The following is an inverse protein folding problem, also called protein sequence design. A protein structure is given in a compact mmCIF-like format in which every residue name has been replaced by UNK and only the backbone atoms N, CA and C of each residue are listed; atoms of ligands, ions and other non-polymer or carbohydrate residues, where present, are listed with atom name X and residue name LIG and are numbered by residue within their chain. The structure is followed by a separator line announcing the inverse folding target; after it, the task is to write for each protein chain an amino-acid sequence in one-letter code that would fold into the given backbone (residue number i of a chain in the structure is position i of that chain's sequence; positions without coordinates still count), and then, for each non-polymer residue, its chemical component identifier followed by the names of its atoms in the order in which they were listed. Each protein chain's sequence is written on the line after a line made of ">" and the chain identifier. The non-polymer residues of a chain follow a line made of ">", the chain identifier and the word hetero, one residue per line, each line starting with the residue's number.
data_IF_526282477913
#
_entry.id   IF_526282477913
#
_cell.length_a   1.000
_cell.length_b   1.000
_cell.length_c   1.000
_cell.angle_alpha   90.00
_cell.angle_beta   90.00
_cell.angle_gamma   90.00
#
_symmetry.space_group_name_H-M   'P 1'
#
loop_
_entity.id
_entity.type
_entity.pdbx_description
1 polymer ?
#
# COMPACT_ATOMS: atom_id res chain seq x y z
N UNK A 1 -11.39 -5.20 -32.78
CA UNK A 1 -10.49 -3.48 -32.70
C UNK A 1 -9.16 -3.23 -31.54
N UNK A 2 -8.04 -3.08 -32.16
CA UNK A 2 -7.09 -3.46 -31.64
C UNK A 2 -6.57 -2.96 -30.50
N UNK A 3 -6.26 -4.15 -29.51
CA UNK A 3 -6.30 -3.91 -27.90
C UNK A 3 -5.38 -3.00 -27.38
N UNK A 4 -5.78 -2.41 -26.18
CA UNK A 4 -4.73 -1.77 -26.19
C UNK A 4 -4.14 -2.60 -24.81
N UNK A 5 -3.17 -3.65 -25.18
CA UNK A 5 -2.56 -4.13 -24.51
C UNK A 5 -1.03 -4.34 -24.78
N UNK A 6 0.05 -3.75 -23.84
CA UNK A 6 1.28 -4.05 -23.64
C UNK A 6 1.63 -5.45 -23.47
N UNK A 7 2.59 -5.73 -24.13
CA UNK A 7 3.82 -6.33 -24.05
C UNK A 7 4.85 -6.52 -24.37
N UNK A 8 5.74 -6.39 -23.50
CA UNK A 8 7.56 -6.04 -23.51
C UNK A 8 8.23 -6.87 -24.14
N UNK A 9 9.04 -6.80 -24.52
CA UNK A 9 10.31 -7.56 -25.49
C UNK A 9 10.69 -8.48 -24.04
N UNK A 10 10.73 -7.87 -22.84
CA UNK A 10 11.17 -9.34 -21.90
C UNK A 10 10.01 -10.30 -21.83
N UNK A 11 8.83 -9.78 -21.25
CA UNK A 11 7.88 -10.65 -21.39
C UNK A 11 7.64 -11.69 -22.60
N UNK A 12 7.50 -10.77 -23.40
CA UNK A 12 7.93 -11.68 -24.70
C UNK A 12 8.97 -12.99 -25.13
N UNK A 13 10.19 -12.21 -24.68
CA UNK A 13 11.25 -13.38 -24.67
C UNK A 13 10.37 -14.52 -23.54
N UNK A 14 10.05 -13.99 -22.13
CA UNK A 14 9.81 -15.71 -21.31
C UNK A 14 9.00 -16.06 -22.24
N UNK A 15 8.06 -15.62 -22.69
CA UNK A 15 6.87 -16.66 -23.06
C UNK A 15 6.74 -17.39 -24.56
N UNK A 16 7.33 -16.66 -25.27
CA UNK A 16 7.75 -16.63 -26.45
C UNK A 16 6.90 -16.21 -27.35
N UNK A 17 7.33 -15.74 -28.87
CA UNK A 17 7.03 -15.15 -29.80
C UNK A 17 5.57 -15.61 -30.42
N UNK A 18 5.10 -16.42 -30.32
CA UNK A 18 3.54 -17.15 -30.46
C UNK A 18 2.77 -16.83 -29.45
N UNK A 19 2.68 -17.22 -28.14
CA UNK A 19 1.78 -16.60 -27.18
C UNK A 19 1.73 -15.40 -26.87
N UNK A 20 3.39 -14.41 -27.36
CA UNK A 20 2.99 -12.86 -27.13
C UNK A 20 1.82 -13.07 -28.35
N UNK A 21 2.19 -13.08 -29.06
CA UNK A 21 0.93 -12.29 -30.72
C UNK A 21 -0.29 -13.08 -30.08
N UNK A 22 -0.65 -14.22 -29.66
CA UNK A 22 -1.83 -15.27 -29.56
C UNK A 22 -2.63 -13.48 -27.96
N UNK A 23 -1.84 -13.27 -27.61
CA UNK A 23 -2.17 -12.43 -26.09
C UNK A 23 -2.32 -10.97 -26.96
N UNK A 24 -1.88 -10.75 -28.18
CA UNK A 24 -2.25 -9.24 -28.73
C UNK A 24 -3.25 -9.37 -29.78
N UNK A 25 -3.35 -10.63 -30.16
CA UNK A 25 -4.98 -10.79 -30.99
C UNK A 25 -6.39 -11.24 -29.99
N UNK A 26 -6.07 -11.89 -28.76
CA UNK A 26 -6.51 -11.78 -27.43
C UNK A 26 -7.28 -13.11 -27.72
N UNK A 27 -6.68 -14.16 -28.05
CA UNK A 27 -7.47 -15.40 -28.23
C UNK A 27 -7.35 -16.15 -26.66
N UNK A 28 -5.87 -15.40 -26.15
CA UNK A 28 -5.64 -16.03 -24.68
C UNK A 28 -5.74 -14.38 -23.32
N UNK A 29 -6.32 -13.53 -24.07
CA UNK A 29 -6.19 -12.32 -23.55
C UNK A 29 -7.67 -12.26 -22.06
N UNK A 30 -7.73 -12.31 -20.95
CA UNK A 30 -9.22 -12.23 -20.15
C UNK A 30 -10.05 -11.10 -20.51
N UNK A 31 -11.26 -11.06 -20.87
CA UNK A 31 -12.33 -9.91 -20.76
C UNK A 31 -12.33 -9.07 -19.51
N UNK A 32 -12.15 -9.30 -18.64
CA UNK A 32 -11.60 -8.66 -17.37
C UNK A 32 -10.48 -9.25 -16.41
N UNK A 33 -9.81 -8.50 -16.00
CA UNK A 33 -8.53 -8.33 -14.69
C UNK A 33 -8.78 -7.45 -13.67
N UNK A 34 -8.17 -8.32 -12.55
CA UNK A 34 -8.61 -7.32 -11.23
C UNK A 34 -7.06 -6.72 -11.37
N UNK A 35 -6.57 -5.45 -11.36
CA UNK A 35 -4.69 -5.18 -11.90
C UNK A 35 -4.22 -5.78 -10.62
N UNK A 36 -3.26 -6.35 -10.91
CA UNK A 36 -2.43 -7.01 -9.76
C UNK A 36 -1.87 -6.12 -8.57
N UNK A 37 -1.46 -4.38 -9.10
CA UNK A 37 -1.77 -3.41 -8.60
C UNK A 37 -2.08 -2.63 -7.79
N UNK A 38 -3.44 -2.02 -8.10
CA UNK A 38 -4.64 -1.25 -7.59
C UNK A 38 -5.84 -2.33 -6.50
N UNK A 39 -5.97 -3.53 -7.37
CA UNK A 39 -6.76 -4.60 -7.41
C UNK A 39 -7.92 -4.46 -8.02
N UNK A 40 -8.02 -2.76 -8.95
CA UNK A 40 -9.58 -2.47 -9.33
C UNK A 40 -9.60 -3.25 -10.74
N UNK A 41 -10.63 -4.04 -11.31
CA UNK A 41 -11.22 -4.78 -12.12
C UNK A 41 -10.40 -3.31 -13.46
N UNK A 42 -10.23 -4.37 -14.63
CA UNK A 42 -9.79 -3.76 -15.50
C UNK A 42 -10.40 -4.78 -16.75
N UNK A 43 -10.05 -3.51 -18.46
CA UNK A 43 -10.72 -5.07 -19.34
C UNK A 43 -9.68 -4.18 -20.61
N UNK A 44 -9.36 -5.07 -21.04
CA UNK A 44 -8.30 -4.90 -22.19
C UNK A 44 -8.26 -4.74 -23.68
N UNK A 45 -10.08 -4.48 -23.76
CA UNK A 45 -10.92 -3.66 -24.67
C UNK A 45 -10.84 -2.62 -24.42
N UNK A 46 -11.12 -1.97 -23.53
CA UNK A 46 -10.92 -0.75 -23.21
C UNK A 46 -10.24 0.02 -22.51
N UNK A 47 -9.36 -0.04 -21.70
CA UNK A 47 -7.82 0.22 -21.12
C UNK A 47 -6.97 -0.18 -21.52
N UNK A 48 -5.68 0.78 -21.41
CA UNK A 48 -4.28 0.37 -21.66
C UNK A 48 -3.86 -0.72 -20.21
N UNK A 49 -3.67 -1.62 -20.60
CA UNK A 49 -3.52 -2.50 -20.00
C UNK A 49 -1.64 -3.61 -20.58
N UNK A 50 -1.13 -3.55 -19.17
CA UNK A 50 0.38 -4.05 -19.21
C UNK A 50 0.09 -5.56 -18.70
N UNK A 51 0.93 -6.21 -19.58
CA UNK A 51 1.25 -7.90 -19.19
C UNK A 51 2.45 -7.87 -17.90
N UNK A 52 2.35 -8.38 -16.40
CA UNK A 52 3.11 -8.58 -15.94
C UNK A 52 3.44 -10.07 -15.95
N UNK A 53 4.60 -10.51 -15.95
CA UNK A 53 5.04 -12.04 -15.88
C UNK A 53 5.92 -12.54 -14.28
N UNK A 54 5.38 -12.67 -13.48
CA UNK A 54 5.83 -13.63 -12.67
C UNK A 54 6.72 -14.64 -12.52
N UNK A 55 7.97 -14.94 -12.62
CA UNK A 55 9.14 -15.95 -12.67
C UNK A 55 9.43 -16.68 -10.89
N UNK A 56 8.70 -17.56 -11.22
CA UNK A 56 9.09 -18.62 -10.23
C UNK A 56 10.61 -19.77 -10.18
N UNK A 57 11.11 -20.55 -9.32
CA UNK A 57 11.88 -21.60 -9.76
C UNK A 57 11.62 -22.55 -10.86
N UNK A 58 10.42 -22.53 -10.75
CA UNK A 58 9.45 -24.17 -10.77
C UNK A 58 8.32 -23.65 -12.27
N UNK A 59 7.86 -22.37 -11.32
CA UNK A 59 6.46 -21.94 -11.83
C UNK A 59 6.36 -20.50 -12.54
N UNK A 60 5.64 -20.03 -13.37
CA UNK A 60 5.69 -19.00 -14.31
C UNK A 60 4.22 -18.12 -14.55
N UNK A 61 3.65 -17.21 -14.21
CA UNK A 61 2.59 -16.75 -14.01
C UNK A 61 1.87 -15.81 -14.88
N UNK A 62 1.49 -15.87 -15.13
CA UNK A 62 0.82 -14.46 -16.02
C UNK A 62 -0.15 -13.43 -15.76
N UNK A 63 0.07 -12.09 -15.12
CA UNK A 63 -1.16 -11.31 -14.81
C UNK A 63 -1.18 -10.16 -15.60
N UNK A 64 -2.29 -9.28 -15.26
CA UNK A 64 -2.64 -8.10 -15.59
C UNK A 64 -2.59 -6.84 -15.13
N UNK A 65 -2.27 -5.63 -15.39
CA UNK A 65 -2.07 -4.29 -14.84
C UNK A 65 -2.77 -2.89 -15.73
N UNK A 66 -2.96 -2.00 -15.15
CA UNK A 66 -3.26 -0.61 -15.85
C UNK A 66 -1.88 -0.50 -16.56
N UNK A 67 -1.95 -0.11 -17.63
CA UNK A 67 -0.44 0.61 -18.05
C UNK A 67 -0.05 1.86 -17.24
N UNK A 68 -1.03 2.77 -16.48
CA UNK A 68 -0.83 3.86 -15.29
C UNK A 68 -0.14 3.25 -14.04
N UNK A 69 -0.34 1.84 -14.02
CA UNK A 69 -0.19 0.97 -12.36
C UNK A 69 1.22 0.49 -12.48
N UNK A 70 1.53 -0.44 -13.66
CA UNK A 70 2.64 -0.64 -13.67
C UNK A 70 3.20 -1.15 -15.32
N UNK A 71 4.28 -1.09 -15.75
CA UNK A 71 4.68 -1.34 -16.92
C UNK A 71 5.01 -2.46 -17.19
N UNK A 72 4.49 -3.28 -18.48
CA UNK A 72 4.53 -4.53 -18.70
C UNK A 72 6.54 -4.84 -19.01
N UNK A 73 6.53 -6.06 -17.88
CA UNK A 73 7.65 -6.46 -17.47
C UNK A 73 7.66 -7.98 -16.58
N UNK A 74 9.11 -8.63 -16.64
CA UNK A 74 9.03 -9.49 -15.91
C UNK A 74 9.65 -9.59 -14.14
N UNK A 75 9.28 -10.63 -13.36
CA UNK A 75 9.69 -10.08 -11.69
C UNK A 75 10.17 -11.66 -11.52
N UNK A 76 11.02 -11.49 -11.04
CA UNK A 76 11.50 -12.62 -10.21
C UNK A 76 11.28 -12.51 -9.12
N UNK A 77 10.22 -13.58 -8.34
CA UNK A 77 9.87 -13.88 -6.92
C UNK A 77 10.22 -15.28 -6.20
N UNK A 78 10.17 -15.56 -5.09
CA UNK A 78 10.43 -17.24 -4.98
C UNK A 78 9.24 -17.75 -4.87
N UNK A 79 9.35 -19.10 -5.07
CA UNK A 79 7.93 -19.84 -5.45
C UNK A 79 7.20 -19.80 -4.21
N UNK A 80 7.23 -19.49 -3.28
CA UNK A 80 6.50 -19.06 -1.82
C UNK A 80 5.60 -18.49 -2.48
N UNK A 81 5.83 -17.03 -2.91
CA UNK A 81 5.26 -15.88 -3.10
C UNK A 81 4.47 -16.10 -4.51
N UNK A 82 4.88 -16.89 -5.49
CA UNK A 82 4.07 -17.03 -6.32
C UNK A 82 2.71 -18.09 -6.20
N UNK A 83 2.65 -18.88 -5.74
CA UNK A 83 1.63 -19.79 -4.91
C UNK A 83 0.29 -18.77 -4.46
N UNK A 84 1.08 -17.67 -3.23
CA UNK A 84 -0.03 -17.28 -2.76
C UNK A 84 -0.66 -16.03 -3.55
N UNK A 85 0.32 -15.49 -4.33
CA UNK A 85 -0.23 -14.90 -5.59
C UNK A 85 -0.94 -15.88 -6.31
N UNK A 86 -1.33 -17.16 -7.24
CA UNK A 86 -1.93 -18.10 -8.07
C UNK A 86 -3.42 -17.86 -7.00
N UNK A 87 -3.40 -18.46 -5.67
CA UNK A 87 -4.46 -18.46 -5.50
C UNK A 87 -5.30 -17.14 -5.12
N UNK A 88 -5.10 -16.27 -5.23
CA UNK A 88 -5.65 -14.83 -4.90
C UNK A 88 -6.19 -14.29 -6.53
N UNK A 89 -5.36 -14.99 -7.68
CA UNK A 89 -5.71 -14.54 -8.99
C UNK A 89 -7.01 -15.53 -9.26
N UNK A 90 -6.78 -17.02 -9.27
CA UNK A 90 -7.27 -18.02 -9.80
C UNK A 90 -8.76 -18.13 -9.21
N UNK A 91 -9.33 -16.83 -8.39
CA UNK A 91 -10.99 -16.63 -8.14
C UNK A 91 -11.71 -17.83 -8.15
N UNK A 92 -10.75 -19.25 -6.92
CA UNK A 92 -11.47 -20.08 -6.59
C UNK A 92 -12.70 -20.33 -5.35
N UNK A 93 -13.58 -18.98 -5.81
CA UNK A 93 -14.90 -18.97 -4.69
C UNK A 93 -15.73 -19.95 -5.60
N UNK A 94 -16.39 -20.87 -5.10
CA UNK A 94 -17.85 -21.21 -5.53
C UNK A 94 -18.63 -20.34 -5.31
N UNK A 95 -19.39 -19.99 -6.05
CA UNK A 95 -20.66 -18.86 -5.91
C UNK A 95 -21.85 -19.23 -4.82
N UNK A 96 -22.28 -18.36 -4.28
CA UNK A 96 -22.87 -18.47 -2.99
C UNK A 96 -24.40 -18.86 -2.92
N UNK A 97 -24.42 -20.31 -3.10
CA UNK A 97 -25.35 -20.86 -2.59
C UNK A 97 -26.07 -20.59 -1.20
N UNK A 98 -27.41 -20.12 -0.97
CA UNK A 98 -27.50 -19.75 0.57
C UNK A 98 -27.23 -21.13 1.30
N UNK A 99 -26.62 -20.22 3.17
CA UNK A 99 -27.35 -20.84 4.15
C UNK A 99 -26.04 -21.12 4.90
N UNK A 100 -26.37 -20.22 6.52
CA UNK A 100 -25.39 -20.80 7.59
C UNK A 100 -24.40 -19.63 7.51
N UNK A 101 -24.74 -19.31 8.90
CA UNK A 101 -23.60 -18.26 9.99
C UNK A 101 -22.19 -18.96 10.24
N UNK A 102 -20.81 -17.63 10.10
CA UNK A 102 -20.13 -18.14 10.43
C UNK A 102 -19.31 -16.92 9.79
N UNK A 103 -18.74 -16.45 11.42
CA UNK A 103 -17.50 -15.37 10.92
C UNK A 103 -16.36 -15.72 10.64
N UNK A 104 -16.13 -14.75 10.09
CA UNK A 104 -14.95 -15.12 9.15
C UNK A 104 -14.33 -13.87 8.20
N UNK A 105 -13.25 -13.16 9.55
CA UNK A 105 -12.38 -12.38 9.70
C UNK A 105 -10.68 -12.44 8.83
N UNK A 106 -10.43 -11.80 8.34
CA UNK A 106 -9.36 -12.01 8.01
C UNK A 106 -8.21 -12.38 8.38
N UNK A 107 -7.29 -13.82 7.92
CA UNK A 107 -6.40 -14.25 8.88
C UNK A 107 -4.95 -13.47 8.82
N UNK A 108 -4.64 -13.11 9.71
CA UNK A 108 -2.79 -12.90 9.73
C UNK A 108 -2.32 -14.16 9.48
N UNK A 109 -1.42 -13.41 8.52
CA UNK A 109 -0.42 -14.39 7.80
C UNK A 109 0.83 -14.59 8.77
N UNK A 110 1.13 -15.90 9.34
CA UNK A 110 1.92 -15.56 9.94
C UNK A 110 3.79 -15.43 9.50
N UNK A 111 4.59 -14.72 10.17
CA UNK A 111 5.59 -14.47 9.44
C UNK A 111 6.07 -13.71 8.21
N UNK A 112 5.15 -13.08 7.47
CA UNK A 112 4.79 -12.41 6.10
C UNK A 112 5.36 -10.97 6.68
N UNK A 113 6.53 -9.87 6.04
CA UNK A 113 6.60 -9.16 5.44
C UNK A 113 5.22 -8.04 5.71
N UNK A 114 4.87 -7.48 6.68
CA UNK A 114 3.72 -6.52 6.67
C UNK A 114 3.65 -5.58 5.69
N UNK A 115 2.45 -5.53 5.19
CA UNK A 115 2.40 -4.96 3.80
C UNK A 115 1.70 -3.33 4.22
N UNK A 116 2.10 -2.34 4.05
CA UNK A 116 1.75 -1.27 4.57
C UNK A 116 1.04 -0.52 3.45
N UNK A 117 -0.28 -0.05 3.84
CA UNK A 117 -0.80 0.93 2.74
C UNK A 117 -0.16 2.76 2.86
N UNK A 118 -0.26 3.60 2.13
CA UNK A 118 0.05 4.77 2.67
C UNK A 118 -1.09 5.93 1.96
N UNK A 119 -1.66 6.57 2.63
CA UNK A 119 -2.63 7.74 2.05
C UNK A 119 -2.11 9.21 2.25
N UNK A 120 -1.94 9.61 1.08
CA UNK A 120 -1.32 10.82 1.38
C UNK A 120 -2.50 12.04 0.91
N UNK A 121 -2.14 12.99 2.25
CA UNK A 121 -3.49 13.89 2.15
C UNK A 121 -3.43 15.27 3.57
N UNK A 122 -4.52 16.68 3.57
CA UNK A 122 -3.96 17.33 3.92
C UNK A 122 -5.20 17.33 5.19
N UNK A 123 -4.69 17.30 6.60
CA UNK A 123 -5.70 17.45 7.77
C UNK A 123 -5.45 19.76 8.24
N UNK A 124 -6.49 20.08 8.69
CA UNK A 124 -6.71 20.88 9.27
C UNK A 124 -6.92 20.91 10.86
N UNK A 125 -5.88 21.54 11.21
CA UNK A 125 -5.47 21.72 12.70
C UNK A 125 -5.80 23.11 13.33
N UNK A 126 -6.27 23.54 13.82
CA UNK A 126 -6.66 25.02 14.29
C UNK A 126 -6.71 25.79 13.61
N UNK A 127 -6.98 25.71 11.79
CA UNK A 127 -7.09 26.50 11.04
C UNK A 127 -5.77 26.31 10.05
N UNK A 128 -5.02 25.72 10.57
CA UNK A 128 -3.89 25.69 9.91
C UNK A 128 -3.76 24.05 8.63
N UNK A 129 -3.49 24.41 7.52
CA UNK A 129 -3.39 23.00 6.60
C UNK A 129 -2.25 22.53 7.00
N UNK A 130 -2.34 20.99 7.41
CA UNK A 130 -0.84 20.25 7.64
C UNK A 130 -0.77 19.13 6.78
N UNK A 131 0.36 18.67 6.23
CA UNK A 131 0.31 17.68 5.37
C UNK A 131 0.34 16.11 6.47
N UNK A 132 -0.22 14.95 5.53
CA UNK A 132 -0.54 14.35 6.67
C UNK A 132 -0.01 13.18 5.79
N UNK A 133 -0.02 11.70 6.34
CA UNK A 133 0.08 10.30 5.73
C UNK A 133 -0.52 9.50 6.74
N UNK A 134 -1.87 9.08 6.41
CA UNK A 134 -2.26 7.59 7.06
C UNK A 134 -1.69 6.47 6.42
N UNK A 135 -1.17 5.91 7.65
CA UNK A 135 -0.90 4.15 7.45
C UNK A 135 -1.81 3.06 8.12
N UNK A 136 -1.92 2.26 7.10
CA UNK A 136 -3.09 1.10 7.65
C UNK A 136 -2.26 -0.15 6.81
N UNK A 137 -2.24 -1.22 7.58
CA UNK A 137 -2.00 -2.52 7.08
C UNK A 137 -2.62 -2.78 6.45
N UNK A 138 -2.52 -3.96 5.08
CA UNK A 138 -3.34 -4.21 4.39
C UNK A 138 -3.87 -5.50 5.17
N UNK A 139 -3.47 -6.61 6.48
CA UNK A 139 -3.97 -7.17 6.91
C UNK A 139 -3.81 -7.25 8.49
N UNK A 140 -4.43 -7.96 9.09
CA UNK A 140 -3.95 -7.96 10.95
C UNK A 140 -2.74 -8.25 11.04
N UNK A 141 -1.58 -7.36 11.98
CA UNK A 141 -0.37 -7.90 11.83
C UNK A 141 -0.33 -8.33 13.29
N UNK A 142 0.70 -9.26 13.23
CA UNK A 142 1.02 -10.24 14.77
C UNK A 142 2.74 -10.67 14.52
N UNK A 143 3.02 -10.36 15.91
CA UNK A 143 4.56 -10.20 16.54
C UNK A 143 4.87 -11.55 15.98
N UNK A 144 6.10 -11.68 15.49
CA UNK A 144 6.57 -13.42 15.20
C UNK A 144 6.79 -14.26 16.53
N UNK A 145 5.92 -15.37 16.25
CA UNK A 145 5.78 -16.25 17.19
C UNK A 145 4.19 -16.78 17.74
N UNK A 146 3.79 -15.42 17.56
CA UNK A 146 2.27 -15.67 18.61
C UNK A 146 1.30 -16.08 17.14
N UNK A 147 0.41 -16.79 18.01
CA UNK A 147 -0.43 -17.76 17.27
C UNK A 147 -2.00 -17.24 17.05
N UNK A 148 -2.28 -16.16 17.86
CA UNK A 148 -3.52 -15.94 18.57
C UNK A 148 -4.27 -14.92 17.45
N UNK A 149 -5.63 -14.54 17.31
CA UNK A 149 -6.46 -13.56 16.78
C UNK A 149 -6.41 -12.37 17.21
N UNK A 150 -5.33 -11.50 16.80
CA UNK A 150 -4.58 -10.29 17.28
C UNK A 150 -4.39 -9.49 16.43
N UNK A 151 -4.43 -7.87 16.33
CA UNK A 151 -3.64 -6.96 15.79
C UNK A 151 -2.56 -6.65 16.51
N UNK A 152 -1.79 -6.82 16.82
CA UNK A 152 -0.47 -5.88 17.33
C UNK A 152 0.24 -5.02 16.32
N UNK A 153 -0.61 -3.91 15.33
CA UNK A 153 -0.01 -2.89 14.98
C UNK A 153 0.15 -1.59 15.66
N UNK A 154 -1.10 -1.23 16.67
CA UNK A 154 -1.03 -0.23 17.51
C UNK A 154 -0.09 -0.92 18.08
N UNK A 155 0.13 -1.70 18.97
CA UNK A 155 1.04 -1.75 20.61
C UNK A 155 2.62 -1.71 20.18
N UNK A 156 2.98 -2.42 18.47
CA UNK A 156 4.00 -2.06 18.03
C UNK A 156 4.43 -0.44 18.06
N UNK A 157 3.32 0.38 17.28
CA UNK A 157 3.78 1.56 17.13
C UNK A 157 3.75 2.10 18.38
N UNK A 158 3.18 1.99 19.02
CA UNK A 158 3.46 3.14 20.80
C UNK A 158 4.50 2.69 21.35
N UNK A 159 5.29 1.06 21.34
CA UNK A 159 6.59 1.12 21.64
C UNK A 159 8.02 1.76 21.08
N UNK A 160 7.37 2.01 19.82
CA UNK A 160 8.08 2.93 18.48
C UNK A 160 8.10 4.27 18.97
N UNK A 161 6.95 4.41 19.50
CA UNK A 161 6.93 5.67 20.33
C UNK A 161 5.23 6.98 19.65
N UNK A 162 5.07 6.39 18.76
CA UNK A 162 3.36 6.74 18.73
C UNK A 162 2.62 6.80 19.86
N UNK A 163 1.98 8.50 19.83
CA UNK A 163 1.35 8.37 20.68
C UNK A 163 -0.60 8.27 20.40
N UNK A 164 -1.28 7.45 21.53
CA UNK A 164 -2.52 7.29 20.64
C UNK A 164 -3.05 9.07 20.77
N UNK A 165 -4.49 9.09 19.79
CA UNK A 165 -4.95 10.35 19.19
C UNK A 165 -5.84 9.74 20.00
N UNK A 166 -6.30 10.98 20.92
CA UNK A 166 -7.87 11.64 21.69
C UNK A 166 -8.18 12.70 20.69
N UNK A 167 -7.37 13.67 20.40
CA UNK A 167 -8.23 14.36 19.83
C UNK A 167 -7.33 15.08 18.21
N UNK A 168 -7.97 14.96 17.20
CA UNK A 168 -7.40 14.91 16.22
C UNK A 168 -7.44 16.34 15.88
N UNK A 169 -7.75 17.45 16.34
CA UNK A 169 -7.66 18.93 16.10
C UNK A 169 -6.47 19.15 17.42
N UNK A 170 -5.73 18.13 17.86
CA UNK A 170 -4.02 18.67 18.59
C UNK A 170 -3.16 18.04 17.37
N UNK A 171 -1.35 18.97 17.50
CA UNK A 171 -0.99 18.63 16.44
C UNK A 171 0.09 17.42 16.82
N UNK A 172 0.46 16.20 16.49
CA UNK A 172 1.12 15.08 17.05
C UNK A 172 2.11 15.58 17.93
N UNK A 173 2.29 14.64 18.90
CA UNK A 173 4.37 15.06 19.51
C UNK A 173 5.27 14.82 18.38
N UNK A 174 6.42 15.16 18.45
CA UNK A 174 7.24 15.06 17.39
C UNK A 174 7.61 13.64 17.72
N UNK A 175 8.23 12.54 16.93
CA UNK A 175 9.00 11.52 16.95
C UNK A 175 10.72 11.44 16.75
N UNK A 176 11.48 11.53 17.26
CA UNK A 176 13.14 11.71 17.38
C UNK A 176 13.46 10.37 16.47
N UNK A 177 14.17 10.94 15.21
CA UNK A 177 15.06 9.33 14.48
C UNK A 177 14.15 8.87 13.84
N UNK A 178 12.68 9.39 13.58
CA UNK A 178 11.64 9.32 12.61
C UNK A 178 11.85 10.12 11.39
N UNK A 179 11.96 9.93 10.27
CA UNK A 179 11.74 11.11 9.19
C UNK A 179 10.93 10.42 7.68
N UNK A 180 10.19 11.48 6.72
CA UNK A 180 9.71 11.51 5.83
C UNK A 180 10.60 11.73 4.38
N UNK A 181 11.23 10.81 3.70
CA UNK A 181 11.75 11.32 2.41
C UNK A 181 10.75 11.74 1.61
N UNK A 182 10.86 12.41 1.15
CA UNK A 182 10.79 13.51 0.38
C UNK A 182 11.72 14.17 -0.98
N UNK A 183 11.48 13.58 -1.95
CA UNK A 183 12.84 14.39 -3.25
C UNK A 183 11.75 13.87 -4.18
N UNK A 184 12.11 15.24 -5.25
CA UNK A 184 11.86 15.93 -6.14
C UNK A 184 10.31 16.46 -6.28
N UNK A 185 9.44 16.56 -4.69
CA UNK A 185 8.25 16.95 -4.99
C UNK A 185 7.66 16.16 -4.38
N UNK A 186 8.53 14.01 -4.67
CA UNK A 186 7.47 13.33 -4.45
C UNK A 186 7.58 12.62 -3.53
N UNK A 187 7.11 11.50 -2.65
CA UNK A 187 6.89 10.98 -1.24
C UNK A 187 7.76 9.65 -1.78
N UNK A 188 8.96 9.04 -1.15
CA UNK A 188 9.42 7.69 -1.32
C UNK A 188 9.45 6.97 -0.16
N UNK A 189 9.82 7.14 1.34
CA UNK A 189 9.98 6.71 2.11
C UNK A 189 9.40 7.56 3.45
N UNK A 190 8.91 6.59 4.60
CA UNK A 190 8.86 6.98 5.95
C UNK A 190 10.21 5.93 6.11
N UNK A 191 11.00 6.67 7.16
CA UNK A 191 12.17 6.26 7.74
C UNK A 191 12.15 6.05 9.36
N UNK A 192 12.74 4.95 9.76
CA UNK A 192 12.52 4.45 11.32
C UNK A 192 14.05 4.23 11.36
N UNK A 193 14.45 5.25 12.67
CA UNK A 193 16.04 5.19 13.21
C UNK A 193 16.55 3.74 12.94
N UNK A 194 17.62 3.54 12.68
CA UNK A 194 18.78 2.34 12.45
C UNK A 194 18.74 1.73 13.65
N UNK A 195 19.46 0.22 13.86
CA UNK A 195 19.67 -0.25 15.01
C UNK A 195 20.85 0.39 15.48
N UNK A 196 20.51 0.50 16.96
CA UNK A 196 21.81 1.25 17.94
C UNK A 196 22.43 2.56 17.19
N UNK A 197 21.55 2.95 16.81
CA UNK A 197 22.02 4.35 16.51
C UNK A 197 22.60 4.60 15.18
N UNK A 198 22.44 3.75 14.44
CA UNK A 198 23.05 3.18 12.74
C UNK A 198 21.83 4.09 11.41
N UNK A 199 22.47 3.81 10.31
CA UNK A 199 21.81 4.98 9.71
C UNK A 199 20.21 4.43 9.51
N UNK A 200 19.64 5.47 9.53
CA UNK A 200 17.57 5.32 9.08
C UNK A 200 17.48 4.15 8.12
N UNK A 201 16.35 3.50 8.40
CA UNK A 201 15.98 2.15 7.62
C UNK A 201 14.66 2.63 7.00
N UNK A 202 14.50 1.89 5.82
CA UNK A 202 12.89 2.45 5.33
C UNK A 202 12.29 1.65 6.39
N UNK A 203 11.11 2.26 7.13
CA UNK A 203 9.86 1.39 7.64
C UNK A 203 8.86 1.23 6.61
N UNK A 204 8.76 2.03 5.88
CA UNK A 204 7.85 1.88 4.74
C UNK A 204 8.74 2.81 3.41
N UNK A 205 8.12 1.89 2.13
CA UNK A 205 9.29 2.41 0.61
C UNK A 205 8.05 2.52 -0.27
N UNK A 206 8.05 3.12 -0.91
CA UNK A 206 7.23 3.10 -2.39
C UNK A 206 8.02 2.55 -3.49
N UNK A 207 7.17 1.79 -4.19
CA UNK A 207 7.49 0.73 -5.25
C UNK A 207 7.52 1.89 -6.13
N UNK A 208 7.02 3.25 -6.18
CA UNK A 208 7.13 4.23 -7.14
C UNK A 208 7.22 5.40 -6.49
N UNK A 209 7.91 6.38 -6.47
CA UNK A 209 7.64 7.78 -5.99
C UNK A 209 6.13 8.32 -6.36
N UNK A 210 5.38 8.54 -4.93
CA UNK A 210 4.32 8.97 -4.86
C UNK A 210 4.08 10.55 -5.31
N UNK A 211 3.24 10.51 -5.91
CA UNK A 211 2.78 12.40 -6.70
C UNK A 211 1.84 12.83 -5.53
N UNK A 212 2.15 13.68 -4.53
CA UNK A 212 1.21 14.72 -3.44
C UNK A 212 0.67 15.64 -4.24
N UNK A 213 0.19 16.44 -3.86
CA UNK A 213 -1.00 17.44 -4.31
C UNK A 213 -0.30 18.38 -3.89
N UNK A 214 -0.33 20.03 -4.79
CA UNK A 214 0.00 21.11 -4.78
C UNK A 214 -0.24 21.26 -3.22
N UNK A 215 -1.33 21.47 -2.59
CA UNK A 215 -1.51 21.61 -1.19
C UNK A 215 -0.17 21.18 -0.29
N UNK A 216 -0.45 19.82 -0.86
CA UNK A 216 0.30 19.16 0.29
C UNK A 216 2.14 19.43 -0.08
N UNK A 217 2.38 19.80 -0.81
CA UNK A 217 3.79 20.32 -1.42
C UNK A 217 3.39 21.63 -0.63
N UNK A 218 2.79 22.39 -0.61
CA UNK A 218 2.86 23.83 -0.14
C UNK A 218 2.70 23.95 1.63
N UNK A 219 1.76 23.19 2.13
CA UNK A 219 1.98 22.70 3.38
C UNK A 219 3.47 22.31 4.15
N UNK A 220 3.90 21.21 3.61
CA UNK A 220 5.05 20.68 4.05
C UNK A 220 6.66 21.48 3.41
N UNK A 221 6.12 22.57 2.76
CA UNK A 221 7.32 23.18 2.96
C UNK A 221 7.38 24.60 3.17
N UNK A 222 5.88 24.83 4.34
CA UNK A 222 5.62 25.53 5.18
C UNK A 222 5.80 24.67 6.56
N UNK A 223 5.45 24.18 6.90
CA UNK A 223 5.69 23.14 8.32
C UNK A 223 7.28 22.58 8.44
N UNK A 224 7.69 22.35 7.87
CA UNK A 224 8.84 21.40 7.51
C UNK A 224 8.72 19.95 8.44
N UNK A 225 7.38 19.27 8.43
CA UNK A 225 6.86 18.46 9.23
C UNK A 225 5.70 17.58 8.57
N UNK A 226 5.72 16.55 8.70
CA UNK A 226 4.21 15.31 7.82
C UNK A 226 3.83 14.88 9.74
N UNK A 227 2.56 14.79 9.46
CA UNK A 227 1.90 13.95 10.62
C UNK A 227 1.83 12.86 10.14
N UNK A 228 2.18 11.63 10.73
CA UNK A 228 1.45 10.30 10.23
C UNK A 228 0.87 9.65 11.61
N UNK A 229 -0.57 9.23 10.68
CA UNK A 229 -1.35 8.34 11.27
C UNK A 229 -0.93 7.19 11.29
N UNK A 230 -1.77 6.21 12.14
CA UNK A 230 -1.34 5.03 11.88
C UNK A 230 -3.09 4.18 12.64
N UNK A 231 -3.28 3.14 11.56
CA UNK A 231 -4.74 2.33 12.48
C UNK A 231 -4.53 1.36 11.84
N UNK A 232 -5.33 0.23 12.70
CA UNK A 232 -5.26 -1.52 12.02
C UNK A 232 -6.00 -1.19 10.92
N UNK A 233 -5.64 -2.19 10.09
CA UNK A 233 -6.57 -2.69 8.98
C UNK A 233 -7.88 -2.58 9.10
N UNK A 234 -8.64 -1.75 7.94
CA UNK A 234 -10.21 -1.53 8.23
C UNK A 234 -10.59 -0.28 8.97
N UNK A 235 -9.63 0.07 9.61
CA UNK A 235 -9.76 1.18 10.42
C UNK A 235 -10.15 3.09 9.44
N UNK A 236 -9.46 2.89 8.82
CA UNK A 236 -9.25 4.34 8.36
C UNK A 236 -10.21 3.90 6.56
N UNK A 237 -9.82 2.61 5.53
CA UNK A 237 -10.03 2.26 4.55
C UNK A 237 -9.27 3.62 3.35
N UNK A 238 -9.94 3.26 1.94
CA UNK A 238 -9.57 4.28 0.93
C UNK A 238 -10.57 5.71 1.15
N UNK A 239 -9.74 7.15 1.42
CA UNK A 239 -10.62 8.24 1.56
C UNK A 239 -10.42 8.98 0.28
N UNK A 240 -11.58 9.33 -0.40
CA UNK A 240 -11.49 9.71 -1.58
C UNK A 240 -11.41 11.65 -1.90
N UNK A 241 -11.80 11.83 -0.76
CA UNK A 241 -11.44 13.56 -0.12
C UNK A 241 -11.15 13.55 1.50
N UNK A 242 -10.62 14.95 1.41
CA UNK A 242 -9.61 15.69 2.57
C UNK A 242 -10.89 15.48 3.59
N UNK A 243 -12.09 15.86 3.66
CA UNK A 243 -12.90 15.75 4.87
C UNK A 243 -13.45 14.47 5.00
N UNK A 244 -13.46 13.50 3.89
CA UNK A 244 -13.67 11.84 4.48
C UNK A 244 -12.55 11.11 5.38
N UNK A 245 -11.65 11.47 4.78
CA UNK A 245 -10.29 11.10 5.33
C UNK A 245 -10.40 12.11 6.64
N UNK A 246 -10.88 12.69 6.99
CA UNK A 246 -10.77 13.79 8.79
C UNK A 246 -11.91 12.86 9.26
N UNK A 247 -12.59 12.60 9.15
CA UNK A 247 -14.35 11.81 9.66
C UNK A 247 -13.84 11.05 9.93
N UNK A 248 -12.92 9.63 8.61
CA UNK A 248 -12.54 8.70 9.35
C UNK A 248 -11.81 8.55 10.83
N UNK A 249 -10.31 9.75 10.56
CA UNK A 249 -9.64 10.20 11.83
C UNK A 249 -10.20 10.30 12.73
N UNK A 250 -11.62 11.10 13.12
CA UNK A 250 -11.80 11.11 14.04
C UNK A 250 -12.31 10.16 14.63
N UNK A 251 -13.26 9.49 13.88
CA UNK A 251 -13.96 8.37 14.54
C UNK A 251 -12.94 6.92 14.61
N UNK A 252 -12.04 6.86 14.36
CA UNK A 252 -10.58 6.25 14.50
C UNK A 252 -10.38 6.05 16.11
N UNK A 253 -9.87 8.16 16.58
CA UNK A 253 -9.20 8.07 17.20
C UNK A 253 -10.44 8.02 18.48
N UNK A 254 -11.62 8.70 18.35
CA UNK A 254 -12.83 7.93 19.18
C UNK A 254 -13.08 6.73 19.77
N UNK A 255 -12.55 6.03 18.73
CA UNK A 255 -12.76 4.25 18.83
C UNK A 255 -11.45 3.61 20.00
N UNK A 256 -10.28 4.67 20.25
CA UNK A 256 -9.41 4.55 20.35
C UNK A 256 -8.52 3.37 19.56
N UNK A 257 -8.56 3.84 18.01
CA UNK A 257 -7.75 2.81 16.96
C UNK A 257 -6.58 3.82 16.49
N UNK A 258 -6.75 4.90 16.82
CA UNK A 258 -5.42 5.90 15.89
C UNK A 258 -4.27 6.32 16.96
N UNK A 259 -3.26 6.07 16.15
CA UNK A 259 -2.08 6.63 16.64
C UNK A 259 -1.35 7.62 16.14
N UNK A 260 -0.64 8.73 16.41
CA UNK A 260 0.12 9.68 15.52
C UNK A 260 1.59 9.93 15.97
N UNK A 261 2.13 10.47 15.24
CA UNK A 261 3.60 11.30 15.38
C UNK A 261 3.75 12.62 14.47
N UNK A 262 4.26 13.55 14.58
CA UNK A 262 5.28 14.22 13.91
C UNK A 262 6.40 14.38 13.26
N UNK A 263 6.51 13.96 12.26
CA UNK A 263 7.67 13.36 11.43
C UNK A 263 8.64 14.91 10.47
N UNK A 264 10.00 14.90 10.74
CA UNK A 264 10.82 16.12 9.99
C UNK A 264 10.84 15.56 8.28
N UNK A 265 11.01 16.41 7.51
CA UNK A 265 11.83 15.50 6.62
C UNK A 265 13.26 15.42 6.67
N UNK A 266 13.72 14.08 5.75
CA UNK A 266 14.93 13.68 5.84
C UNK A 266 16.04 14.42 5.19
N UNK A 267 16.67 14.57 6.38
CA UNK A 267 18.24 15.61 5.74
C UNK A 267 17.60 16.78 6.19
N UNK A 268 16.61 17.45 7.38
CA UNK A 268 16.77 18.41 8.31
C UNK A 268 17.37 18.05 9.19
N UNK A 269 17.42 19.48 10.21
CA UNK A 269 17.78 19.03 11.44
C UNK A 269 16.64 18.68 12.52
N UNK A 270 16.92 17.30 12.92
CA UNK A 270 15.97 16.81 13.96
C UNK A 270 15.19 15.40 13.46
N UNK A 271 15.51 15.04 11.82
CA UNK A 271 15.71 14.13 11.37
C UNK A 271 16.51 12.77 11.91
#
# INVERSE_FOLDING_TARGET
>A
MPRMLDVSLEVRAEIGDEEADRLLTGDDAPRSYDCTSCRTPGDPETDPTSTVLFVGEETAVLAFAHAGCIPSQVVTVSEEQLQGAVRSITGDSPAPEAAGSGDDAPQAVPGGQAVLGITSGLVLIRGELHPALVVEPTAPIARPGTTGPGDDFLPLLIEQGFIPVTDTNEVPSALPGWSVLLAGGQLHAVLQPGAEGGPQVAWWQAHQALSVTDGWRAAVNKTQRVLVYAAPVGSIGQQPREDLLRDALDKAASNGKLVAAAMPLAGTPGA
#
